data_IF_476085839204
#
_entry.id   IF_476085839204
#
_cell.length_a   1.000
_cell.length_b   1.000
_cell.length_c   1.000
_cell.angle_alpha   90.00
_cell.angle_beta   90.00
_cell.angle_gamma   90.00
#
_symmetry.space_group_name_H-M   'P 1'
#
loop_
_entity.id
_entity.type
_entity.pdbx_description
1 polymer ?
#
# COMPACT_ATOMS: atom_id res chain seq x y z
N UNK A 1 -36.45 9.60 -15.12
CA UNK A 1 -35.52 10.19 -15.92
C UNK A 1 -34.52 9.16 -16.27
N UNK A 2 -34.32 8.56 -17.02
CA UNK A 2 -33.27 7.74 -17.98
C UNK A 2 -32.33 8.99 -18.64
N UNK A 3 -30.91 8.12 -18.87
CA UNK A 3 -30.33 9.28 -19.55
C UNK A 3 -30.50 9.08 -20.97
N UNK A 4 -31.16 10.75 -21.49
CA UNK A 4 -31.60 10.66 -22.61
C UNK A 4 -30.74 11.51 -23.85
N UNK A 5 -30.67 10.81 -24.69
CA UNK A 5 -29.51 11.25 -25.53
C UNK A 5 -30.11 12.45 -26.06
N UNK A 6 -31.35 12.80 -26.87
CA UNK A 6 -31.63 13.95 -27.34
C UNK A 6 -32.02 14.89 -25.82
N UNK A 7 -31.89 14.84 -24.86
CA UNK A 7 -31.93 16.07 -23.88
C UNK A 7 -30.24 16.45 -23.57
N UNK A 8 -29.64 15.46 -23.69
CA UNK A 8 -28.08 15.74 -23.77
C UNK A 8 -27.37 16.17 -24.88
N UNK A 9 -28.41 16.60 -26.33
CA UNK A 9 -27.68 16.95 -27.57
C UNK A 9 -27.98 18.81 -27.39
N UNK A 10 -29.08 18.65 -26.74
CA UNK A 10 -29.21 19.86 -26.61
C UNK A 10 -28.14 20.92 -25.19
N UNK A 11 -27.63 20.29 -24.67
CA UNK A 11 -26.55 21.05 -23.93
C UNK A 11 -25.38 21.23 -24.59
N UNK A 12 -25.50 23.27 -24.07
CA UNK A 12 -24.41 23.72 -24.84
C UNK A 12 -23.09 23.80 -24.03
N UNK A 13 -23.10 24.03 -23.03
CA UNK A 13 -22.06 23.99 -22.20
C UNK A 13 -21.59 22.83 -21.33
N UNK A 14 -20.42 22.52 -20.91
CA UNK A 14 -19.93 21.05 -20.19
C UNK A 14 -20.63 21.53 -18.89
N UNK A 15 -20.18 22.54 -18.33
CA UNK A 15 -21.18 22.67 -16.59
C UNK A 15 -22.55 22.36 -16.64
N UNK A 16 -23.30 22.55 -17.75
CA UNK A 16 -24.91 22.03 -17.92
C UNK A 16 -24.73 20.60 -17.72
N UNK A 17 -24.06 20.25 -18.71
CA UNK A 17 -23.80 18.75 -18.79
C UNK A 17 -23.29 18.17 -17.32
N UNK A 18 -22.00 18.85 -16.46
CA UNK A 18 -22.05 18.23 -15.22
C UNK A 18 -23.02 17.91 -14.37
N UNK A 19 -23.93 19.55 -14.40
CA UNK A 19 -24.74 19.81 -13.41
C UNK A 19 -26.56 18.75 -14.12
N UNK A 20 -26.64 18.17 -15.00
CA UNK A 20 -26.99 17.32 -15.26
C UNK A 20 -27.10 15.92 -15.28
N UNK A 21 -25.58 15.76 -14.97
CA UNK A 21 -25.23 14.31 -14.66
C UNK A 21 -24.95 14.24 -13.22
N UNK A 22 -24.93 15.10 -12.46
CA UNK A 22 -25.37 14.76 -10.93
C UNK A 22 -26.52 14.86 -10.64
N UNK A 23 -27.30 15.63 -11.25
CA UNK A 23 -28.80 15.57 -10.66
C UNK A 23 -29.16 14.46 -11.55
N UNK A 24 -28.73 13.82 -12.21
CA UNK A 24 -29.18 12.33 -12.72
C UNK A 24 -29.03 11.78 -12.15
N UNK A 25 -28.07 11.54 -10.90
CA UNK A 25 -27.17 10.50 -10.33
C UNK A 25 -28.12 10.62 -9.13
N UNK A 26 -28.57 12.11 -8.36
CA UNK A 26 -29.46 12.38 -7.54
C UNK A 26 -30.80 11.68 -7.43
N UNK A 27 -31.56 11.63 -8.56
CA UNK A 27 -32.78 10.97 -8.80
C UNK A 27 -32.44 9.48 -8.84
N UNK A 28 -31.20 9.06 -9.36
CA UNK A 28 -31.58 6.90 -10.09
C UNK A 28 -30.83 6.52 -8.77
N UNK A 29 -29.98 7.30 -8.05
CA UNK A 29 -29.52 6.57 -7.01
C UNK A 29 -30.16 6.38 -5.83
N UNK A 30 -29.97 5.00 -5.30
CA UNK A 30 -30.84 4.32 -4.16
C UNK A 30 -29.98 5.47 -2.73
N UNK A 31 -31.14 6.05 -1.97
CA UNK A 31 -30.72 7.20 -1.22
C UNK A 31 -30.13 6.67 0.07
N UNK A 32 -30.22 5.45 0.31
CA UNK A 32 -28.93 4.82 1.29
C UNK A 32 -28.23 4.89 0.45
N UNK A 33 -27.69 5.17 -0.85
CA UNK A 33 -26.15 4.85 -1.28
C UNK A 33 -25.96 6.90 -1.36
N UNK A 34 -26.16 7.17 -0.84
CA UNK A 34 -26.07 9.27 -1.17
C UNK A 34 -25.89 9.32 0.71
N UNK A 35 -24.55 9.82 0.86
CA UNK A 35 -24.49 10.44 2.10
C UNK A 35 -25.05 11.80 2.33
N UNK A 36 -25.84 11.16 3.58
CA UNK A 36 -26.73 12.35 3.63
C UNK A 36 -26.19 14.09 4.01
N UNK A 37 -24.86 13.86 3.96
CA UNK A 37 -24.31 15.46 4.00
C UNK A 37 -24.03 15.94 2.73
N UNK A 38 -23.73 15.12 1.85
CA UNK A 38 -23.64 15.19 0.33
C UNK A 38 -25.23 15.59 -0.12
N UNK A 39 -26.15 15.06 0.25
CA UNK A 39 -27.39 14.88 0.00
C UNK A 39 -28.39 16.87 0.75
N UNK A 40 -27.79 17.02 2.00
CA UNK A 40 -28.05 18.86 2.38
C UNK A 40 -27.38 19.39 1.69
N UNK A 41 -26.06 19.62 1.63
CA UNK A 41 -25.86 20.11 1.12
C UNK A 41 -25.61 21.01 -0.35
N UNK A 42 -25.93 20.52 -0.92
CA UNK A 42 -25.74 20.03 -2.86
C UNK A 42 -26.77 19.56 -3.49
N UNK A 43 -27.56 19.64 -2.61
CA UNK A 43 -29.27 18.85 -3.75
C UNK A 43 -29.85 20.54 -4.22
N UNK A 44 -29.38 21.66 -3.94
CA UNK A 44 -29.74 23.18 -3.51
C UNK A 44 -28.69 23.23 -5.18
N UNK A 45 -29.71 23.46 -6.40
CA UNK A 45 -29.00 23.51 -7.83
C UNK A 45 -28.91 25.18 -7.30
N UNK A 46 -28.80 26.24 -7.00
CA UNK A 46 -28.25 27.43 -6.93
C UNK A 46 -26.65 26.78 -6.42
N UNK A 47 -26.84 26.62 -5.06
CA UNK A 47 -25.30 26.30 -4.57
C UNK A 47 -24.55 25.45 -5.03
N UNK A 48 -24.74 24.71 -5.90
CA UNK A 48 -24.26 23.72 -6.65
C UNK A 48 -23.80 24.84 -8.27
N UNK A 49 -24.23 25.43 -8.38
CA UNK A 49 -23.70 26.22 -9.78
C UNK A 49 -22.53 27.21 -9.01
N UNK A 50 -22.95 27.77 -7.87
CA UNK A 50 -22.33 28.47 -7.55
C UNK A 50 -20.86 28.29 -7.30
N UNK A 51 -20.83 26.55 -6.95
CA UNK A 51 -19.65 25.73 -6.03
C UNK A 51 -18.67 25.78 -7.87
N UNK A 52 -19.80 25.23 -8.62
CA UNK A 52 -19.25 24.67 -9.90
C UNK A 52 -18.46 26.11 -10.47
N UNK A 53 -18.88 27.27 -10.23
CA UNK A 53 -18.12 28.80 -10.87
C UNK A 53 -17.26 29.16 -10.25
N UNK A 54 -17.26 28.85 -9.32
CA UNK A 54 -16.25 29.16 -7.99
C UNK A 54 -15.16 28.51 -8.39
N UNK A 55 -15.16 26.92 -7.96
CA UNK A 55 -13.83 26.42 -8.85
C UNK A 55 -12.79 25.99 -9.08
N UNK A 56 -13.02 27.19 -10.70
CA UNK A 56 -12.28 27.26 -11.44
C UNK A 56 -12.01 25.92 -12.43
N UNK A 57 -12.72 25.57 -12.38
CA UNK A 57 -12.94 24.21 -13.36
C UNK A 57 -12.57 23.97 -14.72
N UNK A 58 -11.42 23.66 -14.95
CA UNK A 58 -11.21 22.71 -16.39
C UNK A 58 -10.93 21.77 -16.94
N UNK A 59 -11.53 21.55 -17.98
CA UNK A 59 -12.51 19.65 -18.56
C UNK A 59 -11.21 19.52 -19.51
N UNK A 60 -11.35 18.12 -19.17
CA UNK A 60 -10.36 17.55 -20.93
C UNK A 60 -10.80 17.87 -22.44
N UNK A 61 -10.30 18.12 -23.11
CA UNK A 61 -10.92 18.34 -24.44
C UNK A 61 -11.68 17.45 -24.69
N UNK A 62 -12.65 17.93 -26.06
CA UNK A 62 -13.51 16.96 -26.31
C UNK A 62 -14.45 15.98 -25.61
N UNK A 63 -14.59 16.21 -24.01
CA UNK A 63 -14.94 15.60 -23.07
C UNK A 63 -17.03 16.05 -23.14
N UNK A 64 -17.21 17.31 -23.60
CA UNK A 64 -18.90 17.25 -23.88
C UNK A 64 -19.05 16.48 -25.20
N UNK A 65 -18.25 16.84 -25.77
CA UNK A 65 -18.51 15.62 -27.36
C UNK A 65 -18.33 14.06 -27.27
N UNK A 66 -17.74 14.07 -26.47
CA UNK A 66 -17.26 11.99 -25.72
C UNK A 66 -18.45 11.67 -25.06
N UNK A 67 -19.12 12.72 -24.64
CA UNK A 67 -20.73 12.34 -23.65
C UNK A 67 -21.88 12.34 -24.94
N UNK A 68 -21.72 12.96 -25.50
CA UNK A 68 -22.93 13.46 -26.50
C UNK A 68 -22.48 12.56 -27.53
N UNK A 69 -22.04 11.74 -28.18
CA UNK A 69 -21.73 10.68 -28.90
C UNK A 69 -22.70 9.78 -28.97
N UNK A 70 -23.86 9.11 -30.07
CA UNK A 70 -24.06 8.34 -29.66
C UNK A 70 -23.38 6.94 -29.67
N UNK A 71 -22.77 6.77 -29.82
CA UNK A 71 -21.38 5.87 -29.37
C UNK A 71 -20.30 5.97 -28.14
N UNK A 72 -20.34 4.82 -27.52
CA UNK A 72 -19.00 5.04 -26.41
C UNK A 72 -18.14 5.55 -26.63
N UNK A 73 -17.12 5.96 -25.85
CA UNK A 73 -15.91 6.64 -26.08
C UNK A 73 -14.92 5.45 -26.19
N UNK A 74 -13.99 5.36 -26.94
CA UNK A 74 -13.00 4.25 -27.40
C UNK A 74 -11.67 4.65 -26.04
N UNK A 75 -11.40 3.30 -26.01
CA UNK A 75 -10.24 3.59 -25.21
C UNK A 75 -8.59 4.38 -25.88
N UNK A 76 -8.45 4.72 -26.45
CA UNK A 76 -7.53 5.50 -27.07
C UNK A 76 -8.37 6.79 -26.88
N UNK A 77 -9.45 7.28 -27.16
CA UNK A 77 -9.70 8.30 -26.40
C UNK A 77 -9.93 8.74 -24.51
N UNK A 78 -9.77 7.91 -24.22
CA UNK A 78 -9.08 7.57 -22.70
C UNK A 78 -7.33 7.80 -22.32
N UNK A 79 -7.34 7.09 -23.36
CA UNK A 79 -5.79 7.21 -23.57
C UNK A 79 -4.94 8.53 -24.16
N UNK A 80 -5.90 9.30 -24.83
CA UNK A 80 -5.26 10.39 -25.33
C UNK A 80 -5.62 12.11 -24.16
N UNK A 81 -6.18 11.14 -22.80
CA UNK A 81 -6.45 12.65 -22.19
C UNK A 81 -5.09 13.04 -21.45
N UNK A 82 -5.39 14.38 -21.16
CA UNK A 82 -4.23 15.17 -20.27
C UNK A 82 -3.61 14.31 -19.25
N UNK A 83 -2.69 14.39 -19.17
CA UNK A 83 -2.13 13.18 -17.62
C UNK A 83 -1.72 14.42 -16.98
N UNK A 84 -0.57 15.60 -17.10
CA UNK A 84 -0.47 16.50 -16.03
C UNK A 84 -1.10 17.08 -14.96
N UNK A 85 -0.93 17.48 -13.81
CA UNK A 85 -1.93 17.67 -12.92
C UNK A 85 -1.20 17.81 -11.77
N UNK A 86 -0.34 18.29 -11.53
CA UNK A 86 0.79 19.27 -11.23
C UNK A 86 0.23 20.26 -9.94
N UNK A 87 -0.14 19.69 -8.55
CA UNK A 87 -0.72 20.43 -7.78
C UNK A 87 -2.04 21.10 -8.17
N UNK A 88 -3.00 20.39 -8.60
CA UNK A 88 -4.42 20.40 -8.77
C UNK A 88 -5.06 19.41 -8.12
N UNK A 89 -6.08 19.57 -8.39
CA UNK A 89 -7.49 18.65 -7.47
C UNK A 89 -8.36 17.81 -9.10
N UNK A 90 -8.67 17.07 -9.39
CA UNK A 90 -9.07 16.91 -10.22
C UNK A 90 -9.86 15.00 -10.34
N UNK A 91 -10.62 15.13 -10.97
CA UNK A 91 -11.00 13.62 -11.49
C UNK A 91 -10.33 12.93 -12.45
N UNK A 92 -9.74 11.88 -11.90
CA UNK A 92 -9.08 11.08 -13.12
C UNK A 92 -9.43 9.48 -13.53
N UNK A 93 -9.16 9.25 -14.93
CA UNK A 93 -9.32 8.25 -14.91
C UNK A 93 -8.27 7.20 -15.42
N UNK A 94 -8.48 6.13 -15.19
CA UNK A 94 -7.09 5.34 -15.28
C UNK A 94 -7.35 3.45 -16.44
N UNK A 95 -6.46 3.49 -16.98
CA UNK A 95 -6.45 2.64 -18.27
C UNK A 95 -5.87 1.51 -17.64
N UNK A 96 -6.53 0.13 -17.27
CA UNK A 96 -5.53 -1.39 -17.00
C UNK A 96 -5.91 -2.04 -18.33
N UNK A 97 -4.52 -3.06 -18.52
CA UNK A 97 -4.84 -3.53 -19.80
C UNK A 97 -3.55 -4.89 -19.37
N UNK A 98 -4.23 -5.57 -20.06
CA UNK A 98 -3.46 -7.43 -20.16
C UNK A 98 -3.85 -7.58 -21.14
N UNK A 99 -2.48 -8.44 -21.95
CA UNK A 99 -2.57 -9.20 -23.00
C UNK A 99 -3.85 -10.84 -22.97
N UNK A 100 -4.71 -10.65 -23.83
CA UNK A 100 -5.80 -11.43 -24.09
C UNK A 100 -6.72 -11.42 -23.48
N UNK A 101 -6.82 -10.27 -22.75
CA UNK A 101 -8.08 -9.92 -21.52
C UNK A 101 -8.57 -8.65 -21.97
N UNK A 102 -10.14 -8.37 -21.99
CA UNK A 102 -10.96 -6.92 -22.18
C UNK A 102 -10.13 -5.84 -20.92
N UNK A 103 -9.89 -4.58 -21.47
CA UNK A 103 -9.08 -3.33 -20.85
C UNK A 103 -10.31 -3.10 -19.79
N UNK A 104 -9.63 -2.63 -18.98
CA UNK A 104 -10.76 -2.33 -17.86
C UNK A 104 -10.09 -0.38 -16.89
N UNK A 105 -11.23 0.43 -16.97
CA UNK A 105 -11.22 1.38 -16.17
C UNK A 105 -11.54 1.72 -15.23
N UNK A 106 -10.90 2.78 -14.19
CA UNK A 106 -11.34 3.51 -12.52
C UNK A 106 -11.23 4.38 -13.10
N UNK A 107 -12.46 5.58 -12.59
CA UNK A 107 -12.26 6.87 -12.29
C UNK A 107 -12.55 6.88 -11.07
N UNK A 108 -11.71 8.06 -10.40
CA UNK A 108 -11.35 8.73 -8.97
C UNK A 108 -11.03 9.75 -9.09
N UNK A 109 -10.88 10.73 -8.08
CA UNK A 109 -11.04 11.92 -7.53
C UNK A 109 -9.32 12.09 -6.49
N UNK A 110 -9.21 13.27 -6.54
CA UNK A 110 -7.91 13.56 -5.63
C UNK A 110 -7.67 15.02 -5.27
N UNK A 111 -8.50 14.91 -4.13
CA UNK A 111 -8.53 16.44 -3.67
C UNK A 111 -7.74 16.75 -2.51
N UNK A 112 -6.68 16.19 -2.38
CA UNK A 112 -5.04 16.40 -1.63
C UNK A 112 -4.83 17.97 -1.30
N UNK A 113 -4.78 18.65 0.00
CA UNK A 113 -4.38 19.98 -0.29
C UNK A 113 -3.42 20.23 -0.43
N UNK A 114 -2.35 19.40 -0.50
CA UNK A 114 -0.85 19.51 -0.75
C UNK A 114 -0.53 19.13 -2.12
N UNK A 115 -0.66 17.95 -2.64
CA UNK A 115 -0.25 17.72 -3.64
C UNK A 115 -1.72 17.34 -4.93
N UNK A 116 -2.59 17.38 -4.55
CA UNK A 116 -4.13 17.09 -5.61
C UNK A 116 -3.86 15.88 -5.62
N UNK A 117 -4.45 15.27 -7.21
CA UNK A 117 -4.49 14.41 -7.98
C UNK A 117 -2.97 13.39 -8.06
N UNK A 118 -2.27 14.61 -8.10
CA UNK A 118 -0.79 14.10 -8.48
C UNK A 118 -0.32 13.16 -7.62
N UNK A 119 -0.87 13.29 -5.97
CA UNK A 119 -0.64 12.18 -4.87
C UNK A 119 -1.17 10.84 -5.02
N UNK A 120 -2.42 10.82 -6.28
CA UNK A 120 -3.50 9.82 -5.96
C UNK A 120 -2.46 8.91 -7.26
N UNK A 121 -2.17 9.61 -8.57
CA UNK A 121 -1.60 8.74 -9.55
C UNK A 121 -0.64 8.29 -8.98
N UNK A 122 0.52 9.52 -8.42
CA UNK A 122 1.53 8.18 -7.92
C UNK A 122 1.36 7.17 -6.63
N UNK A 123 0.52 7.48 -6.41
CA UNK A 123 0.32 5.82 -5.15
C UNK A 123 0.01 5.00 -6.14
N UNK A 124 -0.71 4.65 -7.90
CA UNK A 124 -0.71 3.80 -8.95
C UNK A 124 0.79 3.36 -9.51
N UNK A 125 1.75 4.73 -9.16
CA UNK A 125 2.83 4.33 -9.96
C UNK A 125 4.12 3.18 -9.09
N UNK A 126 4.07 4.36 -7.52
CA UNK A 126 4.20 3.61 -6.76
C UNK A 126 3.66 2.20 -5.90
N UNK A 127 3.01 1.72 -6.34
CA UNK A 127 1.79 0.71 -5.87
C UNK A 127 1.59 0.38 -4.51
N UNK A 128 1.43 1.63 -4.18
CA UNK A 128 1.49 1.62 -2.35
C UNK A 128 -0.34 1.80 -1.46
N UNK A 129 -1.15 2.45 -2.72
CA UNK A 129 -2.74 2.23 -2.08
C UNK A 129 -3.29 2.24 -2.83
N UNK A 130 -3.92 1.75 -3.57
CA UNK A 130 -5.08 0.74 -4.40
C UNK A 130 -6.52 0.92 -4.14
N UNK A 131 -7.48 1.55 -4.64
CA UNK A 131 -8.90 0.82 -4.77
C UNK A 131 -9.02 -0.77 -4.71
N UNK A 132 -9.76 -1.30 -4.28
CA UNK A 132 -9.76 -3.13 -3.96
C UNK A 132 -9.81 -3.65 -5.00
N UNK A 133 -10.26 -3.23 -6.07
CA UNK A 133 -10.70 -3.60 -7.29
C UNK A 133 -9.74 -3.35 -8.71
N UNK A 134 -8.83 -2.49 -7.82
CA UNK A 134 -7.71 -1.50 -8.93
C UNK A 134 -6.36 -2.88 -8.50
N UNK A 135 -6.52 -3.01 -7.21
CA UNK A 135 -5.48 -3.69 -6.70
C UNK A 135 -5.59 -5.46 -7.25
N UNK A 136 -6.96 -5.95 -7.24
CA UNK A 136 -7.10 -7.53 -7.58
C UNK A 136 -7.12 -7.58 -9.46
N UNK A 137 -6.95 -6.39 -9.87
CA UNK A 137 -6.53 -6.30 -11.49
C UNK A 137 -5.11 -6.60 -11.44
N UNK A 138 -4.51 -5.37 -10.76
CA UNK A 138 -3.11 -5.69 -10.77
C UNK A 138 -2.76 -7.13 -9.74
N UNK A 139 -2.81 -7.61 -9.45
CA UNK A 139 -3.04 -9.35 -8.70
C UNK A 139 -3.08 -10.14 -9.77
N UNK A 140 -3.99 -9.58 -11.29
CA UNK A 140 -4.76 -10.64 -11.84
C UNK A 140 -3.49 -10.60 -13.27
N UNK A 141 -2.38 -9.72 -13.13
CA UNK A 141 -1.42 -9.46 -13.70
C UNK A 141 -1.89 -8.01 -15.13
N UNK A 142 -2.81 -7.04 -14.71
CA UNK A 142 -3.12 -5.91 -15.13
C UNK A 142 -1.61 -4.74 -15.09
N UNK A 143 -1.21 -4.09 -15.86
CA UNK A 143 -0.82 -3.01 -15.78
C UNK A 143 -1.37 -1.65 -16.65
N UNK A 144 -1.06 -0.51 -15.48
CA UNK A 144 -1.71 0.64 -15.79
C UNK A 144 -0.85 1.28 -17.07
N UNK A 145 -1.78 1.73 -18.12
CA UNK A 145 -1.10 2.19 -19.55
C UNK A 145 -1.54 3.46 -19.62
N UNK A 146 -2.59 3.79 -19.00
CA UNK A 146 -2.86 5.42 -18.86
C UNK A 146 -3.23 6.15 -17.31
N UNK A 147 -3.44 6.99 -17.32
CA UNK A 147 -3.54 7.97 -16.34
C UNK A 147 -3.97 9.65 -17.07
N UNK A 148 -5.74 9.62 -17.38
CA UNK A 148 -5.87 11.14 -17.76
C UNK A 148 -6.33 11.35 -16.59
N UNK A 149 -7.04 12.57 -17.18
CA UNK A 149 -8.21 13.84 -16.13
C UNK A 149 -9.08 13.78 -17.19
N UNK A 150 -10.17 13.57 -16.45
CA UNK A 150 -11.52 14.29 -16.74
C UNK A 150 -11.72 15.67 -16.83
N UNK A 151 -11.43 16.06 -15.57
CA UNK A 151 -11.22 17.56 -15.20
C UNK A 151 -10.69 18.08 -14.20
N UNK A 152 -10.15 19.21 -13.67
CA UNK A 152 -9.53 19.33 -12.66
C UNK A 152 -9.57 20.99 -12.99
N UNK A 153 -8.62 21.45 -11.31
CA UNK A 153 -9.16 22.64 -10.72
C UNK A 153 -8.11 22.83 -9.88
N UNK A 154 -7.42 24.51 -9.84
CA UNK A 154 -6.50 24.50 -8.22
C UNK A 154 -6.60 24.42 -7.37
N UNK A 155 -6.02 24.27 -6.49
CA UNK A 155 -6.07 23.47 -4.97
C UNK A 155 -7.11 24.46 -4.87
N UNK A 156 -8.16 24.72 -3.68
CA UNK A 156 -9.08 25.89 -3.21
C UNK A 156 -8.25 26.34 -2.27
N UNK A 157 -8.66 27.24 -1.87
CA UNK A 157 -8.01 27.80 -0.17
C UNK A 157 -8.60 27.11 0.92
N UNK A 158 -7.95 27.41 1.84
CA UNK A 158 -8.11 26.29 3.13
C UNK A 158 -10.36 25.93 3.48
N UNK A 159 -10.94 27.29 3.19
CA UNK A 159 -12.24 27.83 4.09
C UNK A 159 -13.22 27.13 2.59
N UNK A 160 -12.31 26.56 1.44
CA UNK A 160 -13.80 26.47 0.31
C UNK A 160 -13.59 24.89 0.53
N UNK A 161 -12.08 23.83 1.12
CA UNK A 161 -11.80 22.58 0.66
C UNK A 161 -12.94 21.67 1.37
N UNK A 162 -13.75 21.74 1.96
CA UNK A 162 -14.52 20.65 2.31
C UNK A 162 -15.34 20.77 1.59
N UNK A 163 -16.40 21.47 1.13
CA UNK A 163 -17.47 21.86 0.23
C UNK A 163 -16.94 21.50 -1.30
N UNK A 164 -15.55 22.04 -1.86
CA UNK A 164 -15.57 21.63 -2.94
C UNK A 164 -14.99 20.32 -3.10
N UNK A 165 -14.44 19.54 -2.06
CA UNK A 165 -14.19 18.52 -1.76
C UNK A 165 -15.30 17.40 -1.96
N UNK A 166 -16.83 17.58 -1.69
CA UNK A 166 -17.99 17.48 -1.72
C UNK A 166 -18.38 17.66 -3.33
N UNK A 167 -18.46 18.54 -4.17
CA UNK A 167 -18.64 18.98 -5.23
C UNK A 167 -17.42 17.40 -6.45
N UNK A 168 -16.17 17.68 -6.16
CA UNK A 168 -15.34 16.76 -6.60
C UNK A 168 -15.98 15.45 -6.39
N UNK A 169 -16.30 14.47 -5.50
CA UNK A 169 -16.65 13.46 -5.18
C UNK A 169 -18.00 13.30 -5.96
N UNK A 170 -18.71 14.29 -5.93
CA UNK A 170 -20.34 14.01 -7.18
C UNK A 170 -19.94 13.91 -8.55
N UNK A 171 -18.96 15.09 -8.90
CA UNK A 171 -18.38 14.61 -10.34
C UNK A 171 -17.65 13.36 -11.09
N UNK A 172 -16.79 12.55 -9.50
CA UNK A 172 -16.34 11.25 -9.76
C UNK A 172 -17.49 10.25 -9.85
N UNK A 173 -18.34 10.59 -9.11
CA UNK A 173 -19.29 9.82 -9.07
C UNK A 173 -20.28 9.58 -10.87
N UNK A 174 -20.63 10.98 -10.88
CA UNK A 174 -21.54 11.09 -12.68
C UNK A 174 -20.12 10.78 -13.37
N UNK A 175 -19.04 10.76 -13.71
CA UNK A 175 -18.05 10.16 -14.78
C UNK A 175 -17.96 8.69 -14.34
N UNK A 176 -18.06 7.82 -12.77
CA UNK A 176 -17.94 6.84 -12.81
C UNK A 176 -18.92 6.20 -13.61
N UNK A 177 -20.14 6.66 -13.94
CA UNK A 177 -21.63 6.00 -14.31
C UNK A 177 -21.62 6.22 -15.67
N UNK A 178 -21.85 7.53 -15.61
CA UNK A 178 -21.72 7.95 -17.08
C UNK A 178 -20.76 7.20 -18.57
N UNK A 179 -19.42 6.53 -17.87
CA UNK A 179 -18.36 6.18 -18.54
C UNK A 179 -18.71 4.53 -18.08
N UNK A 180 -19.54 3.86 -17.25
CA UNK A 180 -19.40 3.23 -16.77
C UNK A 180 -18.27 2.34 -16.35
N UNK A 181 -17.17 3.18 -15.18
CA UNK A 181 -16.09 2.34 -14.86
C UNK A 181 -16.69 1.76 -13.67
N UNK A 182 -17.97 1.72 -13.02
CA UNK A 182 -18.88 0.83 -12.21
C UNK A 182 -18.61 -1.14 -12.39
N UNK A 183 -18.13 -1.31 -11.57
CA UNK A 183 -18.28 -3.40 -12.04
C UNK A 183 -19.42 -3.56 -12.01
N UNK A 184 -19.94 -4.34 -12.98
CA UNK A 184 -20.99 -5.32 -13.73
C UNK A 184 -21.04 -5.83 -12.26
N UNK A 185 -21.93 -6.07 -11.49
CA UNK A 185 -22.81 -7.03 -10.30
C UNK A 185 -24.21 -6.50 -10.51
N UNK A 186 -24.83 -8.22 -10.32
CA UNK A 186 -26.65 -7.84 -10.63
C UNK A 186 -27.29 -6.56 -9.50
N UNK A 187 -26.71 -6.65 -8.60
CA UNK A 187 -26.94 -5.22 -7.75
C UNK A 187 -26.61 -3.62 -8.65
N UNK A 188 -25.60 -3.59 -9.10
CA UNK A 188 -25.51 -2.59 -9.92
C UNK A 188 -25.87 -2.47 -11.37
N UNK A 189 -26.34 -3.25 -12.05
CA UNK A 189 -27.07 -3.72 -13.19
C UNK A 189 -28.29 -3.50 -12.78
N UNK A 190 -29.14 -3.54 -11.67
CA UNK A 190 -30.55 -3.62 -11.22
C UNK A 190 -30.79 -1.77 -10.88
N UNK A 191 -29.96 -1.16 -10.14
CA UNK A 191 -30.08 0.00 -9.69
C UNK A 191 -29.62 1.20 -10.30
N UNK A 192 -28.64 1.25 -11.46
CA UNK A 192 -28.27 2.30 -11.74
C UNK A 192 -27.99 2.34 -13.52
N UNK A 193 -28.60 1.13 -14.52
CA UNK A 193 -28.10 0.57 -15.61
C UNK A 193 -28.12 1.59 -16.72
N UNK A 194 -29.71 2.65 -15.89
CA UNK A 194 -29.37 4.23 -17.34
C UNK A 194 -28.77 5.19 -17.02
N UNK A 195 -28.05 5.06 -16.30
CA UNK A 195 -27.09 6.17 -15.98
C UNK A 195 -25.55 6.12 -16.65
N UNK A 196 -25.61 5.10 -17.51
CA UNK A 196 -24.68 4.87 -18.85
C UNK A 196 -25.84 5.65 -19.54
N UNK A 197 -24.87 6.21 -21.24
CA UNK A 197 -25.82 7.23 -22.21
C UNK A 197 -25.97 5.30 -22.66
N UNK A 198 -25.02 4.91 -22.83
CA UNK A 198 -24.72 3.45 -24.04
C UNK A 198 -25.33 2.13 -23.54
N UNK A 199 -25.66 1.29 -24.11
CA UNK A 199 -25.42 -0.32 -23.99
C UNK A 199 -24.13 -0.90 -23.30
N UNK A 200 -24.45 -1.63 -22.08
CA UNK A 200 -23.15 -1.64 -21.65
C UNK A 200 -22.13 -2.76 -22.03
N UNK A 201 -22.86 -3.66 -23.04
CA UNK A 201 -22.22 -4.58 -23.67
C UNK A 201 -21.30 -4.04 -25.25
N UNK A 202 -21.99 -2.74 -25.60
CA UNK A 202 -21.42 -1.90 -26.81
C UNK A 202 -19.69 -1.58 -26.64
N UNK A 203 -19.91 -1.05 -24.82
CA UNK A 203 -18.83 -0.69 -24.54
C UNK A 203 -17.16 -1.38 -24.82
N UNK A 204 -16.16 -0.94 -24.36
CA UNK A 204 -14.70 -1.71 -25.07
C UNK A 204 -13.83 -2.52 -23.97
N UNK A 205 -14.43 -1.47 -23.05
CA UNK A 205 -13.69 -2.10 -21.58
C UNK A 205 -14.56 -2.06 -20.53
N UNK A 206 -14.14 -3.05 -19.29
CA UNK A 206 -14.82 -2.98 -17.66
C UNK A 206 -14.95 -1.98 -16.80
N UNK A 207 -15.65 -1.83 -16.09
CA UNK A 207 -15.42 -0.72 -14.95
C UNK A 207 -14.59 -1.78 -14.05
N UNK A 208 -13.60 -1.13 -13.05
CA UNK A 208 -13.32 -1.56 -11.76
C UNK A 208 -13.91 -0.77 -10.38
N UNK A 209 -14.84 0.54 -10.72
CA UNK A 209 -15.16 0.62 -9.57
C UNK A 209 -16.14 -0.13 -8.54
N UNK A 210 -16.14 -0.29 -7.15
CA UNK A 210 -16.71 -0.91 -6.26
C UNK A 210 -18.33 -0.44 -5.88
N UNK A 211 -18.06 1.31 -5.55
CA UNK A 211 -19.03 2.11 -5.09
C UNK A 211 -19.37 3.25 -5.77
N UNK A 212 -20.17 3.76 -5.65
CA UNK A 212 -20.46 5.12 -6.21
C UNK A 212 -19.63 6.15 -4.98
N UNK A 213 -19.24 7.05 -6.04
CA UNK A 213 -18.38 8.13 -4.47
C UNK A 213 -19.18 9.16 -3.84
N UNK A 214 -20.59 9.17 -4.30
CA UNK A 214 -21.21 9.64 -3.33
C UNK A 214 -21.71 8.91 -2.10
N UNK A 215 -21.61 7.77 -1.86
CA UNK A 215 -21.44 7.14 -0.72
C UNK A 215 -20.43 7.34 0.38
N UNK A 216 -19.28 7.78 -0.12
CA UNK A 216 -18.45 8.12 1.14
C UNK A 216 -18.45 9.37 1.50
N UNK A 217 -17.75 9.14 2.87
CA UNK A 217 -18.20 10.24 3.96
C UNK A 217 -17.15 11.37 3.41
N UNK A 218 -17.89 12.73 3.23
CA UNK A 218 -16.78 13.52 3.18
C UNK A 218 -15.92 14.28 4.27
N UNK A 219 -14.60 14.32 3.84
CA UNK A 219 -13.64 14.14 4.91
C UNK A 219 -13.83 15.83 5.45
N UNK A 220 -13.95 16.43 6.15
CA UNK A 220 -13.84 17.79 6.48
C UNK A 220 -15.27 18.62 7.55
N UNK A 221 -14.75 19.07 8.50
CA UNK A 221 -15.97 19.95 9.58
C UNK A 221 -16.74 20.68 8.70
N UNK A 222 -17.83 20.20 8.11
CA UNK A 222 -18.30 21.37 7.11
C UNK A 222 -19.16 22.60 7.83
N UNK A 223 -19.65 21.81 8.85
CA UNK A 223 -20.07 22.95 9.79
C UNK A 223 -19.49 24.29 10.27
N UNK A 224 -17.54 24.04 10.29
CA UNK A 224 -16.97 25.26 10.25
C UNK A 224 -17.14 26.14 9.40
N UNK A 225 -16.98 27.38 10.04
CA UNK A 225 -16.91 29.13 9.02
C UNK A 225 -15.59 29.06 8.81
N UNK A 226 -15.52 29.17 7.24
CA UNK A 226 -14.02 29.80 6.89
C UNK A 226 -13.41 30.11 7.29
N UNK A 227 -13.20 31.30 8.22
CA UNK A 227 -12.18 31.82 9.36
C UNK A 227 -11.73 30.30 10.18
N UNK A 228 -12.57 29.23 10.51
CA UNK A 228 -12.11 28.81 11.26
C UNK A 228 -11.29 27.25 10.81
N UNK A 229 -11.53 27.02 9.43
CA UNK A 229 -11.03 26.42 8.56
C UNK A 229 -9.97 26.83 8.17
N UNK A 230 -9.48 27.89 7.97
CA UNK A 230 -8.08 28.59 7.90
C UNK A 230 -7.23 28.61 9.04
N UNK A 231 -8.07 28.95 10.03
CA UNK A 231 -6.91 28.94 11.16
C UNK A 231 -6.21 27.12 11.32
N UNK A 232 -7.20 26.41 11.21
CA UNK A 232 -6.89 24.68 11.61
C UNK A 232 -5.82 24.41 9.98
N UNK A 233 -6.05 25.28 9.04
CA UNK A 233 -5.37 25.02 8.07
C UNK A 233 -3.08 25.36 8.47
N UNK A 234 -3.88 26.57 8.69
CA UNK A 234 -2.38 27.09 9.78
C UNK A 234 -1.67 26.28 10.62
N UNK A 235 -2.26 25.67 11.71
CA UNK A 235 -2.06 24.83 12.96
C UNK A 235 -1.27 23.53 12.23
N UNK A 236 -2.23 23.08 10.98
CA UNK A 236 -1.86 21.96 10.82
C UNK A 236 -0.53 22.26 9.53
N UNK A 237 -0.43 22.95 9.24
CA UNK A 237 1.16 23.45 8.28
C UNK A 237 2.42 23.83 9.27
N UNK A 238 1.92 24.33 10.51
CA UNK A 238 2.53 24.20 11.60
C UNK A 238 3.58 23.42 12.22
N UNK A 239 2.14 22.24 12.50
CA UNK A 239 2.52 20.99 12.78
C UNK A 239 2.92 19.91 11.60
N UNK A 240 2.61 20.03 10.71
CA UNK A 240 3.49 19.41 9.77
C UNK A 240 5.05 19.59 9.94
N UNK A 241 5.26 21.15 9.63
CA UNK A 241 6.54 21.57 9.33
C UNK A 241 7.35 20.93 10.45
N UNK A 242 6.63 20.85 11.79
CA UNK A 242 7.66 20.28 12.91
C UNK A 242 7.92 19.14 13.26
N UNK A 243 6.82 18.39 12.69
CA UNK A 243 6.84 16.41 12.24
C UNK A 243 8.33 16.55 11.40
N UNK A 244 8.19 17.14 10.39
CA UNK A 244 9.19 17.62 9.17
C UNK A 244 10.87 17.18 10.15
N UNK A 245 10.67 18.73 10.43
CA UNK A 245 11.93 19.14 10.86
C UNK A 245 12.22 17.36 11.85
N UNK A 246 11.55 17.10 12.98
CA UNK A 246 11.80 16.34 13.92
C UNK A 246 12.28 14.69 13.17
N UNK A 247 11.45 14.93 12.24
CA UNK A 247 11.84 13.56 11.22
C UNK A 247 13.34 13.39 10.38
N UNK A 248 13.45 15.04 10.10
CA UNK A 248 14.82 14.74 8.99
C UNK A 248 16.27 14.98 10.29
N UNK A 249 15.94 15.43 11.80
CA UNK A 249 17.02 15.31 12.77
C UNK A 249 17.00 13.50 13.14
N UNK A 250 15.56 12.95 13.18
CA UNK A 250 15.89 11.29 13.39
C UNK A 250 16.83 10.70 12.44
N UNK A 251 16.39 11.02 11.23
CA UNK A 251 17.02 10.34 9.66
C UNK A 251 18.85 11.00 9.74
N UNK A 252 19.03 11.82 10.03
CA UNK A 252 20.24 12.70 9.89
C UNK A 252 21.08 11.98 11.58
N UNK A 253 20.45 11.89 12.53
CA UNK A 253 21.15 11.27 13.51
C UNK A 253 21.29 9.27 13.48
N UNK A 254 20.55 8.63 12.82
CA UNK A 254 20.67 7.69 12.41
C UNK A 254 21.52 6.99 10.95
N UNK A 255 21.78 8.27 10.04
CA UNK A 255 22.98 8.19 9.11
C UNK A 255 24.24 8.49 9.55
N UNK A 256 24.36 9.21 10.73
CA UNK A 256 25.55 9.22 11.38
C UNK A 256 25.69 7.96 12.28
N UNK A 257 25.16 7.62 13.00
CA UNK A 257 25.47 6.55 13.58
C UNK A 257 25.65 5.15 12.74
N UNK A 258 24.83 5.00 12.13
CA UNK A 258 25.22 4.23 10.69
C UNK A 258 26.73 4.71 10.21
N UNK A 259 27.37 5.56 9.80
CA UNK A 259 28.47 5.78 9.65
C UNK A 259 29.84 5.54 10.64
N UNK A 260 28.99 5.69 11.93
CA UNK A 260 30.36 5.32 12.72
C UNK A 260 30.45 3.85 13.09
N UNK A 261 29.48 3.44 12.98
CA UNK A 261 29.39 1.52 12.90
C UNK A 261 30.31 1.13 12.22
N UNK A 262 29.92 1.58 10.61
CA UNK A 262 30.78 0.99 9.44
C UNK A 262 32.35 1.87 9.77
N UNK A 263 32.39 2.72 10.19
CA UNK A 263 33.93 3.04 10.91
C UNK A 263 34.56 2.29 11.48
N UNK A 264 33.70 2.17 12.29
CA UNK A 264 34.30 0.99 13.66
C UNK A 264 34.41 -0.35 12.93
N UNK A 265 33.52 -0.95 12.39
CA UNK A 265 34.03 -2.17 11.63
C UNK A 265 35.41 -2.22 10.63
N UNK A 266 35.38 -1.15 9.65
CA UNK A 266 36.46 -0.91 9.33
C UNK A 266 38.16 -0.60 9.97
N UNK A 267 37.75 -0.33 11.00
CA UNK A 267 39.36 0.00 11.96
C UNK A 267 39.06 -2.03 12.56
N UNK A 268 38.04 -2.38 12.98
CA UNK A 268 38.33 -3.48 13.48
C UNK A 268 38.33 -4.99 12.02
N UNK A 269 38.01 -4.20 11.23
CA UNK A 269 38.73 -4.99 10.45
C UNK A 269 40.53 -5.11 9.81
N UNK A 270 40.98 -3.71 9.82
CA UNK A 270 42.40 -3.02 9.83
C UNK A 270 43.13 -4.16 10.76
N UNK A 271 42.60 -3.96 12.22
CA UNK A 271 43.48 -4.52 13.20
C UNK A 271 43.26 -6.43 13.37
N UNK A 272 42.13 -6.51 12.50
CA UNK A 272 42.29 -8.12 12.22
C UNK A 272 43.30 -8.20 11.28
N UNK A 273 43.75 -8.07 10.38
CA UNK A 273 44.44 -7.85 9.10
C UNK A 273 45.87 -7.77 9.62
N UNK A 274 46.14 -6.73 10.92
CA UNK A 274 47.69 -6.85 11.02
C UNK A 274 47.85 -7.68 11.80
N UNK A 275 46.76 -8.66 12.59
CA UNK A 275 46.97 -9.91 13.27
C UNK A 275 48.19 -10.67 12.91
N UNK A 276 48.65 -11.37 13.84
CA UNK A 276 49.88 -12.51 12.75
C UNK A 276 48.72 -13.47 11.98
N UNK A 277 49.42 -13.57 10.58
CA UNK A 277 48.84 -14.96 10.36
C UNK A 277 48.62 -16.28 11.40
N UNK A 278 46.92 -16.50 11.43
CA UNK A 278 47.19 -17.64 12.66
C UNK A 278 47.50 -18.46 11.88
N UNK A 279 48.69 -19.18 13.18
CA UNK A 279 49.33 -20.63 12.72
C UNK A 279 48.69 -22.00 12.08
N UNK A 280 48.76 -22.06 10.69
CA UNK A 280 47.83 -23.10 10.01
C UNK A 280 46.59 -24.23 10.99
N UNK A 281 45.80 -24.37 11.03
CA UNK A 281 44.95 -25.27 11.41
C UNK A 281 45.55 -26.26 11.96
N UNK A 282 46.34 -27.60 12.94
CA UNK A 282 46.70 -28.69 13.52
C UNK A 282 48.55 -28.18 13.70
N UNK A 283 49.24 -27.11 13.65
CA UNK A 283 50.75 -26.94 13.87
C UNK A 283 50.28 -27.08 15.74
N UNK A 284 51.59 -27.18 15.48
CA UNK A 284 51.81 -27.14 17.38
C UNK A 284 51.65 -26.25 17.83
N UNK A 285 51.79 -24.82 17.56
CA UNK A 285 52.08 -23.41 17.64
C UNK A 285 50.47 -22.69 17.65
N UNK A 286 49.04 -23.42 16.90
CA UNK A 286 48.10 -23.05 16.75
C UNK A 286 47.55 -23.82 18.07
N UNK A 287 48.03 -25.49 18.56
CA UNK A 287 47.45 -25.83 19.14
C UNK A 287 47.59 -25.61 21.05
N UNK A 288 48.94 -24.61 20.84
CA UNK A 288 49.41 -24.17 22.28
C UNK A 288 48.60 -22.82 22.42
N UNK A 289 48.58 -22.07 21.45
CA UNK A 289 47.85 -20.96 21.88
C UNK A 289 46.19 -21.38 22.09
N UNK A 290 45.19 -22.50 21.05
CA UNK A 290 44.27 -22.51 21.63
C UNK A 290 44.13 -22.67 23.29
N UNK A 291 45.11 -23.59 23.58
CA UNK A 291 45.01 -24.33 24.89
C UNK A 291 45.48 -23.16 25.80
N UNK A 292 46.20 -21.77 25.42
CA UNK A 292 46.10 -21.05 26.55
C UNK A 292 44.79 -20.10 26.40
N UNK A 293 44.38 -20.08 25.12
CA UNK A 293 43.19 -18.94 24.82
C UNK A 293 42.04 -19.63 26.17
N UNK A 294 41.67 -21.43 25.90
CA UNK A 294 40.36 -21.67 26.54
C UNK A 294 41.35 -21.99 27.47
N UNK A 295 42.25 -21.88 28.42
CA UNK A 295 42.69 -22.10 29.76
C UNK A 295 42.11 -19.98 30.63
N UNK A 296 42.91 -19.15 29.61
CA UNK A 296 42.66 -17.84 30.07
C UNK A 296 40.95 -18.04 29.93
N UNK A 297 40.37 -18.19 29.28
CA UNK A 297 38.18 -17.99 28.96
C UNK A 297 38.11 -18.90 30.21
N UNK A 298 38.68 -20.06 30.25
CA UNK A 298 38.07 -20.85 31.89
C UNK A 298 38.28 -19.57 33.67
N UNK A 299 39.64 -19.36 33.18
CA UNK A 299 39.65 -18.32 34.16
C UNK A 299 38.67 -17.70 34.46
N UNK A 300 38.28 -16.67 33.00
CA UNK A 300 37.58 -15.63 33.05
C UNK A 300 35.87 -15.85 33.27
N UNK A 301 35.65 -17.24 32.28
CA UNK A 301 34.16 -17.69 32.98
C UNK A 301 33.86 -19.15 33.06
N UNK A 302 34.48 -19.36 34.74
CA UNK A 302 34.25 -20.82 34.77
C UNK A 302 33.08 -21.62 34.65
N UNK A 303 31.69 -20.68 35.09
CA UNK A 303 30.64 -21.40 34.81
C UNK A 303 30.57 -22.10 33.39
N UNK A 304 30.92 -21.34 32.41
CA UNK A 304 30.94 -21.17 31.03
C UNK A 304 31.61 -22.56 30.44
N UNK A 305 32.94 -22.70 30.85
CA UNK A 305 33.85 -23.64 30.95
C UNK A 305 33.45 -24.72 31.26
N UNK A 306 32.75 -25.04 32.53
CA UNK A 306 32.21 -26.39 32.77
C UNK A 306 31.13 -26.62 32.22
N UNK A 307 30.20 -25.67 31.72
CA UNK A 307 28.92 -26.28 31.34
C UNK A 307 29.72 -26.57 30.02
N UNK A 308 30.57 -25.84 29.26
CA UNK A 308 30.61 -26.74 27.57
C UNK A 308 31.54 -27.77 27.89
N UNK A 309 32.46 -27.90 29.12
CA UNK A 309 32.90 -29.89 29.52
C UNK A 309 31.40 -30.47 29.38
N UNK A 310 31.25 -30.08 30.20
CA UNK A 310 29.74 -31.04 30.50
C UNK A 310 28.99 -31.50 29.45
N UNK A 311 28.62 -30.44 28.57
CA UNK A 311 27.89 -30.61 27.17
C UNK A 311 29.33 -31.50 26.44
N UNK A 312 30.09 -30.96 26.00
CA UNK A 312 31.35 -32.53 25.06
C UNK A 312 30.77 -33.86 25.82
N UNK A 313 31.26 -34.33 26.95
CA UNK A 313 31.11 -35.23 28.12
C UNK A 313 29.60 -35.76 27.51
N UNK A 314 28.39 -35.35 27.34
CA UNK A 314 27.32 -35.48 27.45
C UNK A 314 27.23 -35.99 25.97
N UNK A 315 27.95 -35.33 25.00
CA UNK A 315 27.42 -35.78 23.46
C UNK A 315 28.45 -36.79 23.14
N UNK A 316 29.69 -37.19 23.91
CA UNK A 316 30.46 -38.17 23.85
C UNK A 316 29.60 -39.40 24.50
N UNK A 317 29.01 -39.19 25.55
CA UNK A 317 28.73 -40.48 26.18
C UNK A 317 27.40 -41.15 25.37
N UNK A 318 26.68 -40.11 24.94
CA UNK A 318 25.24 -39.88 23.50
C UNK A 318 25.83 -40.99 22.54
N UNK A 319 27.34 -40.65 21.81
CA UNK A 319 27.65 -41.48 20.90
C UNK A 319 27.94 -42.69 21.32
N UNK A 320 28.83 -42.89 22.62
CA UNK A 320 29.40 -44.32 22.86
C UNK A 320 28.10 -45.20 23.24
N UNK A 321 26.90 -44.79 23.75
CA UNK A 321 25.16 -45.35 23.78
C UNK A 321 25.00 -45.86 22.28
N UNK A 322 25.43 -45.22 21.18
CA UNK A 322 24.44 -44.87 19.87
C UNK A 322 24.96 -45.96 19.11
N UNK A 323 26.96 -46.13 19.50
CA UNK A 323 27.57 -46.97 18.80
C UNK A 323 27.70 -48.68 19.30
N UNK A 324 27.03 -48.70 20.58
CA UNK A 324 27.35 -49.66 21.64
C UNK A 324 28.67 -49.90 21.85
N UNK A 325 29.47 -49.06 21.97
CA UNK A 325 30.87 -48.96 21.95
C UNK A 325 31.55 -49.67 23.32
N UNK A 326 30.77 -49.83 24.61
CA UNK A 326 30.92 -50.39 25.67
C UNK A 326 29.64 -51.02 25.83
N UNK A 327 30.00 -52.36 25.40
CA UNK A 327 28.59 -52.94 25.63
C UNK A 327 28.86 -54.24 26.44
N UNK A 328 27.85 -54.98 26.77
CA UNK A 328 28.21 -56.09 27.45
C UNK A 328 27.46 -56.91 26.77
N UNK A 329 27.98 -58.43 26.53
CA UNK A 329 27.71 -59.23 25.55
C UNK A 329 26.37 -60.20 26.42
N UNK A 330 26.37 -60.10 27.85
CA UNK A 330 26.00 -61.35 28.43
C UNK A 330 24.33 -60.57 28.48
N UNK A 331 24.18 -59.54 28.69
CA UNK A 331 22.83 -59.01 29.69
C UNK A 331 22.82 -57.89 28.40
N UNK A 332 23.13 -58.04 26.97
CA UNK A 332 22.67 -56.76 25.77
C UNK A 332 22.65 -55.13 26.25
N UNK A 333 23.32 -54.80 27.39
CA UNK A 333 23.10 -53.23 27.65
C UNK A 333 24.60 -52.80 27.21
N UNK A 334 24.03 -51.83 26.61
CA UNK A 334 25.20 -50.43 26.67
C UNK A 334 25.30 -49.57 27.63
N UNK A 335 26.65 -49.23 27.46
CA UNK A 335 26.74 -48.17 28.57
C UNK A 335 27.95 -46.93 28.02
N UNK A 336 27.73 -45.81 28.79
CA UNK A 336 28.33 -44.30 28.43
C UNK A 336 29.99 -44.48 28.60
N UNK A 337 30.49 -45.09 29.30
CA UNK A 337 32.04 -44.94 29.18
C UNK A 337 32.42 -46.47 29.88
N UNK A 338 33.33 -46.91 29.87
CA UNK A 338 34.30 -47.96 29.88
C UNK A 338 34.18 -48.42 31.54
N UNK A 339 34.42 -47.48 32.46
CA UNK A 339 34.13 -47.56 34.01
C UNK A 339 33.32 -48.57 34.27
N UNK A 340 31.64 -47.87 33.43
CA UNK A 340 30.62 -47.98 33.67
C UNK A 340 30.33 -49.80 33.78
N UNK A 341 30.90 -49.97 32.21
CA UNK A 341 30.98 -51.11 31.99
C UNK A 341 31.63 -51.95 32.85
N UNK A 342 33.03 -51.73 33.68
CA UNK A 342 33.75 -52.42 34.11
C UNK A 342 33.24 -52.77 35.91
N UNK A 343 32.03 -51.66 36.02
CA UNK A 343 31.23 -51.70 37.13
C UNK A 343 30.23 -52.86 37.11
N UNK A 344 29.51 -52.86 36.13
CA UNK A 344 28.85 -53.44 35.74
C UNK A 344 29.02 -55.63 35.45
N UNK A 345 30.70 -55.63 34.86
CA UNK A 345 30.88 -56.56 34.67
C UNK A 345 31.10 -57.32 36.02
N UNK A 346 31.76 -56.55 37.26
CA UNK A 346 31.76 -56.73 39.00
C UNK A 346 30.52 -57.47 39.51
N UNK A 347 29.69 -56.65 39.15
CA UNK A 347 28.02 -56.89 39.86
C UNK A 347 27.64 -58.17 39.74
N UNK A 348 26.88 -58.44 40.85
CA UNK A 348 26.26 -59.87 41.01
C UNK A 348 25.88 -60.21 39.94
N UNK A 349 25.09 -59.20 39.30
CA UNK A 349 24.16 -59.86 37.78
C UNK A 349 25.38 -61.02 37.18
N UNK A 350 26.40 -61.26 36.90
CA UNK A 350 27.12 -61.75 36.46
C UNK A 350 28.14 -62.54 37.44
N UNK A 351 27.82 -63.22 38.49
CA UNK A 351 28.32 -64.01 39.43
C UNK A 351 27.75 -65.07 39.84
N UNK A 352 26.64 -65.75 38.69
CA UNK A 352 26.24 -66.93 39.08
C UNK A 352 26.71 -67.93 37.76
N UNK A 353 27.78 -68.44 37.90
CA UNK A 353 27.86 -69.90 37.43
C UNK A 353 29.07 -70.21 37.93
#
# INVERSE_FOLDING_TARGET
MAFDHAAVAHVTTIIELITMLIALCFAKLPTWWINSTLRLLLSDEPVLQELLDSAGLVFAPSLLEAVQFTAPPTLDWFKSLPTRAHKRWGVYVIVLEKQGSRPRIYVGSGTGADKGVSNRIANYDNRTTFPHYVEKAFNEGFNVTNKGLLLWAPIPRPGSVPKLRLLFLKMECAFAFVFWSMRRTPKMLEQAPELCPWPLDALQYDGVCSHAAMSEKGIGDIGLSEAQLEAIAVEAKERKAAAYKAYRQTAERKAKVASEITEAKAIAAKLTAQEPVKAPKGTPHYRARKRKTQAENAKRNPDQAKASMNAANNTYKAKALREKKYHDPICDKAFPTKQKLARHMISDIHTEE
#
